data_IF_356978098030
#
_entry.id   IF_356978098030
#
_cell.length_a   1.000
_cell.length_b   1.000
_cell.length_c   1.000
_cell.angle_alpha   90.00
_cell.angle_beta   90.00
_cell.angle_gamma   90.00
#
_symmetry.space_group_name_H-M   'P 1'
#
loop_
_entity.id
_entity.type
_entity.pdbx_description
1 polymer ?
#
# COMPACT_ATOMS: atom_id res chain seq x y z
N UNK A 1 13.55 4.71 11.61
CA UNK A 1 13.16 4.58 10.51
C UNK A 1 11.64 5.51 10.99
N UNK A 2 10.98 6.45 10.10
CA UNK A 2 9.64 7.27 10.30
C UNK A 2 8.73 6.44 8.90
N UNK A 3 7.66 6.30 8.96
CA UNK A 3 6.58 5.77 8.08
C UNK A 3 5.48 7.02 8.24
N UNK A 4 4.91 7.34 7.11
CA UNK A 4 3.78 8.15 6.83
C UNK A 4 2.88 7.68 6.05
N UNK A 5 1.76 7.05 6.82
CA UNK A 5 0.77 6.69 6.09
C UNK A 5 -0.32 7.79 5.27
N UNK A 6 0.22 7.71 3.49
CA UNK A 6 -0.07 8.78 2.55
C UNK A 6 -1.85 8.53 2.35
N UNK A 7 -1.91 7.38 1.82
CA UNK A 7 -3.59 6.41 1.69
C UNK A 7 -3.87 5.33 2.52
N UNK A 8 -4.85 5.19 2.88
CA UNK A 8 -4.71 3.44 3.59
C UNK A 8 -5.96 2.82 3.11
N UNK A 9 -6.70 2.83 2.41
CA UNK A 9 -7.80 2.47 1.42
C UNK A 9 -7.24 1.56 0.24
N UNK A 10 -8.21 0.65 0.39
CA UNK A 10 -8.09 -0.40 -1.18
C UNK A 10 -8.56 0.38 -2.50
N UNK A 11 -8.38 0.23 -3.29
CA UNK A 11 -8.56 0.65 -4.72
C UNK A 11 -10.23 1.15 -4.52
N UNK A 12 -10.59 2.33 -5.50
CA UNK A 12 -11.43 3.23 -4.98
C UNK A 12 -11.37 3.69 -3.66
N UNK A 13 -11.08 3.53 -2.47
CA UNK A 13 -10.70 4.99 -1.40
C UNK A 13 -12.20 4.57 -0.95
N UNK A 14 -12.20 5.09 0.60
CA UNK A 14 -13.49 5.58 1.73
C UNK A 14 -13.75 7.17 1.61
N UNK A 15 -15.01 7.18 1.59
CA UNK A 15 -15.84 6.92 0.43
C UNK A 15 -15.42 6.28 -1.03
N UNK A 16 -15.86 5.14 -1.78
CA UNK A 16 -15.55 5.17 -3.21
C UNK A 16 -16.58 5.38 -3.98
N UNK A 17 -16.37 7.02 -4.95
CA UNK A 17 -17.05 7.46 -5.56
C UNK A 17 -18.50 6.86 -6.08
N UNK A 18 -18.71 5.54 -6.43
CA UNK A 18 -20.05 4.82 -7.07
C UNK A 18 -20.39 3.88 -6.13
N UNK A 19 -19.90 3.95 -4.86
CA UNK A 19 -20.59 2.97 -3.55
C UNK A 19 -21.56 3.59 -2.54
N UNK A 20 -22.93 3.22 -2.42
CA UNK A 20 -23.76 3.44 -1.31
C UNK A 20 -23.85 2.25 -0.11
N UNK A 21 -22.54 1.53 0.12
CA UNK A 21 -22.71 1.09 1.35
C UNK A 21 -22.71 1.31 2.52
N UNK A 22 -23.37 0.97 3.59
CA UNK A 22 -23.34 1.33 5.21
C UNK A 22 -21.95 2.54 5.37
N UNK A 23 -20.90 1.99 4.88
CA UNK A 23 -19.51 2.78 4.94
C UNK A 23 -19.25 3.82 4.04
N UNK A 24 -19.24 3.80 3.15
CA UNK A 24 -19.58 4.86 2.33
C UNK A 24 -20.12 5.81 2.53
N UNK A 25 -21.47 6.09 3.11
CA UNK A 25 -22.20 6.40 3.41
C UNK A 25 -21.77 7.35 4.43
N UNK A 26 -22.03 6.57 5.75
CA UNK A 26 -21.25 7.29 6.74
C UNK A 26 -19.61 8.10 6.48
N UNK A 27 -19.19 7.67 5.71
CA UNK A 27 -17.44 8.74 5.62
C UNK A 27 -18.03 10.25 3.92
N UNK A 28 -19.42 10.33 3.41
CA UNK A 28 -19.79 10.89 3.00
C UNK A 28 -20.12 12.40 4.08
N UNK A 29 -20.96 11.66 5.18
CA UNK A 29 -21.56 12.65 6.40
C UNK A 29 -19.93 13.47 6.90
N UNK A 30 -20.13 14.86 6.99
CA UNK A 30 -18.95 15.75 7.81
C UNK A 30 -19.16 15.12 9.40
N UNK A 31 -17.79 15.05 9.69
CA UNK A 31 -17.76 14.55 11.26
C UNK A 31 -18.65 13.33 11.63
N UNK A 32 -18.51 12.75 10.28
CA UNK A 32 -19.64 11.07 10.46
C UNK A 32 -18.57 9.85 10.98
N UNK A 33 -19.28 9.02 10.91
CA UNK A 33 -18.32 8.35 12.67
C UNK A 33 -16.88 6.88 11.33
N UNK A 34 -17.14 6.83 10.09
CA UNK A 34 -16.00 6.74 9.75
C UNK A 34 -15.45 7.42 9.16
N UNK A 35 -13.95 7.63 9.18
CA UNK A 35 -13.13 8.48 8.15
C UNK A 35 -12.76 8.16 6.95
N UNK A 36 -12.63 9.53 6.44
CA UNK A 36 -12.25 9.39 4.94
C UNK A 36 -10.83 8.82 4.42
N UNK A 37 -10.82 8.12 3.21
CA UNK A 37 -9.22 7.29 3.38
C UNK A 37 -9.28 7.70 1.94
N UNK A 38 -7.93 7.82 1.44
CA UNK A 38 -7.38 7.55 0.16
C UNK A 38 -6.60 6.39 -0.24
N UNK A 39 -6.66 6.00 -1.69
CA UNK A 39 -5.81 5.06 -2.03
C UNK A 39 -4.13 4.38 -1.66
N UNK A 40 -4.03 3.19 -0.97
CA UNK A 40 -2.87 2.92 -0.09
C UNK A 40 -1.67 3.39 -0.44
N UNK A 41 -0.93 3.77 -0.03
CA UNK A 41 0.63 4.66 -0.31
C UNK A 41 0.98 4.93 1.27
N UNK A 42 2.59 4.55 1.10
CA UNK A 42 3.06 5.18 2.58
C UNK A 42 4.18 5.93 2.33
N UNK A 43 4.88 6.86 2.42
CA UNK A 43 6.36 7.25 2.15
C UNK A 43 7.34 7.32 3.67
N UNK A 44 8.77 6.85 3.36
CA UNK A 44 9.53 6.22 4.51
C UNK A 44 10.84 7.46 4.36
N UNK A 45 10.93 7.49 4.98
CA UNK A 45 12.54 8.06 5.28
C UNK A 45 13.22 7.51 6.57
N UNK A 46 14.56 8.03 6.82
CA UNK A 46 15.77 7.91 7.99
C UNK A 46 16.37 9.02 8.26
N UNK A 47 15.95 10.15 7.79
CA UNK A 47 17.05 11.29 7.59
C UNK A 47 15.73 12.69 7.78
N UNK A 48 14.59 12.71 7.64
CA UNK A 48 13.56 13.69 7.25
C UNK A 48 13.92 14.28 5.95
N UNK A 49 14.74 14.13 5.37
CA UNK A 49 14.92 14.69 3.94
C UNK A 49 14.60 14.73 2.61
N UNK A 50 15.09 13.11 2.99
CA UNK A 50 14.70 11.69 1.56
C UNK A 50 13.91 10.77 1.76
N UNK A 51 12.62 11.26 1.16
CA UNK A 51 11.33 10.09 1.06
C UNK A 51 11.25 9.53 0.12
N UNK A 52 10.80 8.17 0.69
CA UNK A 52 10.47 7.24 -0.67
C UNK A 52 9.56 6.68 -0.53
N UNK A 53 8.56 6.86 -1.76
CA UNK A 53 7.06 6.00 -1.54
C UNK A 53 7.00 4.91 -2.06
N UNK A 54 6.35 4.39 -1.48
CA UNK A 54 5.96 3.02 -1.49
C UNK A 54 4.77 2.86 -1.90
N UNK A 55 4.05 2.44 -3.20
CA UNK A 55 3.40 2.96 -4.23
C UNK A 55 2.90 4.14 -4.72
N UNK A 56 2.07 4.39 -5.86
CA UNK A 56 1.69 6.30 -5.88
C UNK A 56 -0.28 6.28 -6.14
N UNK A 57 -0.62 5.88 -5.58
CA UNK A 57 -1.78 6.36 -5.73
C UNK A 57 -2.74 7.36 -6.51
N UNK A 58 -3.97 7.19 -7.50
CA UNK A 58 -4.19 8.43 -8.03
C UNK A 58 -4.81 9.94 -6.92
N UNK A 59 -4.73 9.30 -5.97
CA UNK A 59 -5.26 10.38 -4.84
C UNK A 59 -3.80 11.01 -4.46
N UNK A 60 -2.77 10.99 -5.41
CA UNK A 60 -1.00 11.28 -4.54
C UNK A 60 -1.28 13.08 -4.53
N UNK A 61 -1.83 13.60 -5.91
CA UNK A 61 -1.84 15.09 -5.41
C UNK A 61 -2.42 15.61 -3.74
N UNK A 62 -3.15 15.04 -3.53
CA UNK A 62 -4.29 15.30 -2.30
C UNK A 62 -3.28 14.62 -1.10
N UNK A 63 -3.01 13.46 -1.39
CA UNK A 63 -1.98 13.24 0.16
C UNK A 63 -0.38 13.85 0.25
N UNK A 64 0.00 14.14 -0.98
CA UNK A 64 1.11 15.40 -1.07
C UNK A 64 0.64 16.29 -0.45
N UNK A 65 -0.30 16.99 -1.43
CA UNK A 65 -0.50 18.06 -0.54
C UNK A 65 -1.03 18.30 1.01
N UNK A 66 -1.40 17.01 1.43
CA UNK A 66 -1.70 17.30 3.05
C UNK A 66 -0.44 16.61 3.86
N UNK A 67 0.95 16.35 3.25
CA UNK A 67 1.97 15.48 3.98
C UNK A 67 3.05 17.22 3.85
N UNK A 68 3.33 17.52 4.62
CA UNK A 68 4.75 18.93 4.63
C UNK A 68 5.81 18.12 4.37
N UNK A 69 6.03 17.01 4.77
CA UNK A 69 7.39 16.10 3.89
C UNK A 69 7.54 15.81 2.76
N UNK A 70 6.83 16.03 1.77
CA UNK A 70 6.93 16.39 0.41
C UNK A 70 6.85 16.95 -0.36
N UNK A 71 6.34 18.72 0.50
CA UNK A 71 6.68 20.00 -0.06
C UNK A 71 7.67 20.44 -0.59
N UNK A 72 7.69 21.54 -1.40
CA UNK A 72 9.67 22.17 -1.67
C UNK A 72 9.88 22.80 -0.15
N UNK A 73 10.87 22.29 0.40
CA UNK A 73 11.72 23.52 1.37
C UNK A 73 11.81 24.41 0.94
N UNK A 74 11.68 25.36 2.31
CA UNK A 74 11.42 26.74 2.07
C UNK A 74 12.37 27.34 1.06
N UNK A 75 12.60 28.51 0.42
CA UNK A 75 13.60 29.45 -0.74
C UNK A 75 13.35 28.64 -1.58
N UNK A 76 12.74 27.27 -2.35
CA UNK A 76 12.79 26.76 -3.61
C UNK A 76 11.44 27.06 -3.62
N UNK A 77 11.46 27.52 -5.20
CA UNK A 77 10.46 27.40 -5.87
C UNK A 77 9.96 26.19 -6.48
N UNK A 78 10.33 25.54 -6.93
CA UNK A 78 9.91 23.81 -7.49
C UNK A 78 11.08 23.26 -6.66
N UNK A 79 10.07 21.90 -6.12
CA UNK A 79 11.41 20.63 -6.07
C UNK A 79 10.46 19.95 -4.98
N UNK A 80 11.18 18.91 -4.41
CA UNK A 80 10.21 17.70 -3.63
C UNK A 80 11.26 17.04 -2.40
N UNK A 81 10.60 16.61 -1.73
CA UNK A 81 12.01 15.40 -1.37
C UNK A 81 11.51 14.10 -1.36
N UNK A 82 11.07 13.85 -2.33
CA UNK A 82 10.99 12.47 -2.82
C UNK A 82 11.83 11.85 -3.65
N UNK A 83 12.83 11.21 -3.14
CA UNK A 83 13.50 10.43 -3.60
C UNK A 83 13.53 9.76 -4.89
N UNK A 84 12.91 8.54 -4.65
CA UNK A 84 12.24 7.73 -5.54
C UNK A 84 10.90 7.17 -5.19
N UNK A 85 10.23 6.01 -6.25
CA UNK A 85 9.42 5.66 -5.73
C UNK A 85 9.34 3.92 -6.34
N UNK A 86 9.10 3.16 -5.21
CA UNK A 86 8.69 1.69 -5.07
C UNK A 86 7.44 0.86 -5.12
N UNK A 87 7.32 0.58 -6.05
CA UNK A 87 6.29 -0.60 -6.15
C UNK A 87 6.06 -1.87 -6.45
N UNK A 88 4.51 -2.33 -5.31
CA UNK A 88 4.28 -3.46 -5.02
C UNK A 88 4.10 -4.71 -5.98
N UNK A 89 3.53 -3.91 -6.79
CA UNK A 89 2.63 -4.66 -7.50
C UNK A 89 2.44 -3.32 -8.92
N UNK A 90 1.69 -3.58 -9.74
CA UNK A 90 0.84 -3.04 -11.32
C UNK A 90 -0.21 -2.72 -11.38
N UNK A 91 -1.01 -2.88 -10.11
CA UNK A 91 -2.58 -2.31 -10.26
C UNK A 91 -2.72 -1.04 -9.78
N UNK A 92 -3.87 -0.43 -10.56
CA UNK A 92 -4.21 0.69 -10.75
C UNK A 92 -3.96 1.84 -9.86
N UNK A 93 -4.37 1.41 -8.36
CA UNK A 93 -4.59 2.15 -7.30
C UNK A 93 -3.12 2.03 -7.29
N UNK A 94 -2.07 1.37 -7.04
CA UNK A 94 -0.58 1.85 -6.43
C UNK A 94 0.20 2.23 -8.34
N UNK A 95 -0.36 2.87 -9.18
CA UNK A 95 0.60 2.90 -10.24
C UNK A 95 -0.40 4.56 -10.70
N UNK A 96 -1.36 4.64 -10.81
CA UNK A 96 -1.76 5.81 -11.65
C UNK A 96 -1.31 7.38 -11.12
N UNK A 97 -0.62 7.23 -9.88
CA UNK A 97 -0.78 8.61 -9.51
C UNK A 97 1.14 8.90 -9.94
N UNK A 98 1.48 7.70 -10.81
CA UNK A 98 3.50 8.37 -11.31
C UNK A 98 2.85 9.13 -12.66
N UNK A 99 1.49 9.48 -12.88
CA UNK A 99 1.20 10.45 -14.24
C UNK A 99 1.52 11.83 -13.73
N UNK A 100 1.37 12.01 -12.14
CA UNK A 100 1.36 12.95 -11.05
C UNK A 100 2.60 13.69 -10.62
N UNK A 101 3.57 12.47 -10.94
CA UNK A 101 5.40 13.01 -10.85
C UNK A 101 5.71 12.94 -11.81
N UNK A 102 4.98 13.33 -13.61
CA UNK A 102 5.70 14.35 -14.51
C UNK A 102 6.24 15.37 -14.67
N UNK A 103 6.06 16.28 -13.54
CA UNK A 103 7.24 17.24 -13.34
C UNK A 103 8.25 17.00 -12.26
N UNK A 104 8.36 15.78 -12.03
CA UNK A 104 9.50 15.62 -11.31
C UNK A 104 10.69 15.40 -12.27
N UNK A 105 12.07 16.14 -12.46
CA UNK A 105 13.53 16.07 -13.52
C UNK A 105 13.91 14.58 -13.48
N UNK A 106 13.95 13.79 -12.66
CA UNK A 106 14.22 12.42 -12.60
C UNK A 106 13.66 11.70 -11.63
N UNK A 107 12.94 11.06 -12.52
CA UNK A 107 11.84 9.91 -11.44
C UNK A 107 12.61 8.75 -11.41
N UNK A 108 13.33 8.25 -9.83
CA UNK A 108 13.79 7.39 -9.79
C UNK A 108 12.57 6.02 -9.57
N UNK A 109 12.45 4.65 -10.00
CA UNK A 109 11.62 4.04 -10.16
C UNK A 109 12.09 2.34 -9.84
N UNK A 110 11.68 2.21 -8.25
CA UNK A 110 11.71 0.75 -7.90
C UNK A 110 10.45 -0.55 -8.18
N UNK A 111 10.84 -1.35 -9.32
CA UNK A 111 9.78 -2.55 -9.45
C UNK A 111 10.65 -3.92 -9.79
N UNK A 112 9.39 -4.90 -9.49
CA UNK A 112 9.99 -5.84 -10.29
C UNK A 112 10.09 -5.80 -12.31
N UNK A 113 11.10 -6.26 -12.79
CA UNK A 113 10.86 -6.95 -14.03
C UNK A 113 10.05 -6.80 -15.01
N UNK A 114 8.71 -7.52 -14.26
CA UNK A 114 7.36 -7.82 -14.55
C UNK A 114 6.53 -6.97 -14.88
N UNK A 115 6.20 -6.32 -13.49
CA UNK A 115 5.81 -4.97 -13.18
C UNK A 115 6.36 -3.27 -14.13
N UNK A 116 7.70 -3.69 -14.60
CA UNK A 116 8.31 -2.74 -15.37
C UNK A 116 7.66 -2.98 -17.04
N UNK A 117 7.58 -4.37 -17.35
CA UNK A 117 6.74 -4.78 -18.59
C UNK A 117 5.58 -4.43 -18.30
N UNK A 118 4.53 -4.62 -17.55
CA UNK A 118 3.49 -4.06 -17.81
C UNK A 118 2.79 -2.85 -17.82
N UNK A 119 4.06 -2.10 -16.91
CA UNK A 119 4.16 -0.47 -17.18
C UNK A 119 4.47 0.06 -18.33
N UNK A 120 5.37 -0.27 -19.39
CA UNK A 120 6.02 -0.20 -20.43
C UNK A 120 5.11 -0.77 -21.68
N UNK A 121 4.24 -1.49 -21.48
CA UNK A 121 3.17 -2.46 -22.69
C UNK A 121 1.79 -2.59 -22.92
N UNK A 122 1.40 -2.76 -21.37
CA UNK A 122 -0.39 -3.10 -21.08
C UNK A 122 -0.47 -1.57 -20.32
N UNK A 123 -0.02 -0.98 -19.63
CA UNK A 123 -0.08 0.67 -18.95
C UNK A 123 1.12 1.55 -19.34
N UNK A 124 1.16 1.89 -20.52
CA UNK A 124 2.46 2.32 -21.02
C UNK A 124 2.55 3.76 -20.36
N UNK A 125 3.08 3.95 -18.89
CA UNK A 125 2.97 4.75 -18.32
C UNK A 125 4.32 5.54 -18.57
N UNK A 126 5.07 4.59 -18.86
CA UNK A 126 6.66 4.90 -18.54
C UNK A 126 7.27 5.72 -19.68
N UNK A 127 6.36 4.99 -21.13
CA UNK A 127 6.08 5.89 -22.33
C UNK A 127 6.01 7.41 -22.43
N UNK A 128 4.88 7.28 -21.63
CA UNK A 128 4.17 8.52 -21.03
C UNK A 128 5.08 9.62 -20.41
N UNK A 129 5.95 9.16 -19.41
CA UNK A 129 6.98 9.84 -18.18
C UNK A 129 7.89 10.16 -19.24
N UNK A 130 8.44 9.32 -19.83
CA UNK A 130 9.45 9.98 -20.42
C UNK A 130 9.24 10.91 -21.70
N UNK A 131 8.49 11.71 -21.78
CA UNK A 131 8.31 12.92 -22.65
C UNK A 131 8.36 13.72 -21.64
N UNK A 132 8.20 13.83 -20.32
CA UNK A 132 8.13 14.66 -19.43
C UNK A 132 9.28 14.93 -17.99
N UNK A 133 10.23 13.59 -18.17
CA UNK A 133 10.93 13.57 -17.41
C UNK A 133 11.76 12.19 -17.46
N UNK A 134 13.49 12.32 -16.94
CA UNK A 134 13.90 11.23 -16.83
C UNK A 134 13.65 10.25 -15.80
N UNK A 135 13.29 9.43 -16.72
CA UNK A 135 12.51 7.75 -15.64
C UNK A 135 13.70 6.63 -15.43
N UNK A 136 14.09 6.44 -14.39
CA UNK A 136 15.41 5.38 -14.46
C UNK A 136 15.03 4.36 -13.54
N UNK A 137 14.36 2.89 -14.48
CA UNK A 137 14.02 2.08 -13.35
C UNK A 137 14.79 1.13 -13.23
N UNK A 138 14.98 0.71 -11.67
CA UNK A 138 15.83 -0.57 -11.14
C UNK A 138 14.96 -1.18 -10.48
N UNK A 139 15.44 -2.61 -10.18
CA UNK A 139 14.70 -3.39 -9.43
C UNK A 139 15.41 -4.13 -8.11
N UNK A 140 14.71 -5.22 -8.00
CA UNK A 140 14.79 -5.48 -6.23
C UNK A 140 16.25 -6.33 -6.18
N UNK A 141 17.06 -6.54 -5.00
CA UNK A 141 17.20 -5.43 -4.30
C UNK A 141 17.95 -4.54 -3.97
N UNK A 142 17.60 -3.48 -3.95
CA UNK A 142 18.42 -2.09 -4.07
C UNK A 142 18.66 -1.52 -3.15
N UNK A 143 19.34 0.04 -2.87
CA UNK A 143 20.06 0.53 -1.79
C UNK A 143 19.06 2.22 -2.49
N UNK A 144 18.67 2.45 -1.06
CA UNK A 144 17.81 4.15 -1.55
C UNK A 144 17.81 4.98 -0.02
N UNK A 145 18.61 6.04 -0.03
CA UNK A 145 18.35 6.68 1.51
C UNK A 145 19.10 6.16 2.45
N UNK A 146 19.96 5.36 2.31
CA UNK A 146 20.65 4.68 3.54
C UNK A 146 19.53 3.39 3.92
N UNK A 147 18.47 3.00 3.32
CA UNK A 147 17.80 2.04 3.59
C UNK A 147 17.86 0.93 1.98
N UNK A 148 18.49 -0.28 2.57
CA UNK A 148 18.07 -1.31 1.88
C UNK A 148 16.61 -2.23 1.95
N UNK A 149 16.47 -2.21 0.71
CA UNK A 149 14.84 -2.63 0.08
C UNK A 149 14.87 -4.14 -0.55
N UNK A 150 14.00 -5.12 -0.28
CA UNK A 150 14.43 -6.58 -0.76
C UNK A 150 12.56 -6.90 -1.01
N UNK A 151 12.57 -7.45 -1.98
CA UNK A 151 11.30 -8.14 -2.01
C UNK A 151 11.03 -9.37 -2.29
N UNK A 152 9.47 -10.43 -2.13
CA UNK A 152 9.73 -11.12 -2.32
C UNK A 152 8.72 -11.23 -3.12
N UNK A 153 8.55 -12.34 -4.02
CA UNK A 153 7.56 -12.57 -5.02
C UNK A 153 6.29 -13.67 -4.12
N UNK A 154 5.12 -12.88 -4.33
CA UNK A 154 4.06 -13.46 -3.60
C UNK A 154 3.79 -14.59 -5.20
N UNK A 155 3.93 -14.56 -6.31
CA UNK A 155 3.20 -15.28 -7.67
C UNK A 155 1.40 -15.16 -7.90
N UNK A 156 1.44 -13.43 -7.51
CA UNK A 156 -0.23 -13.46 -7.94
C UNK A 156 -0.58 -13.36 -9.27
N UNK A 157 -1.66 -13.17 -9.30
CA UNK A 157 -2.78 -12.66 -10.37
C UNK A 157 -2.04 -11.35 -11.02
N UNK A 158 -1.67 -11.07 -12.78
CA UNK A 158 -1.78 -10.01 -13.18
C UNK A 158 -3.20 -9.13 -12.91
N UNK A 159 -2.59 -7.55 -13.27
CA UNK A 159 -3.97 -6.81 -12.98
C UNK A 159 -4.92 -6.96 -14.31
N UNK A 160 -6.12 -6.77 -13.73
CA UNK A 160 -7.20 -6.99 -15.00
C UNK A 160 -6.92 -6.09 -16.19
N UNK A 161 -6.05 -5.68 -16.58
CA UNK A 161 -5.80 -4.57 -18.05
C UNK A 161 -4.46 -5.40 -19.23
N UNK A 162 -3.99 -6.84 -18.30
CA UNK A 162 -2.97 -6.92 -18.39
C UNK A 162 -3.51 -8.43 -19.16
N UNK A 163 -2.84 -8.92 -20.16
CA UNK A 163 -2.83 -10.29 -20.48
C UNK A 163 -3.15 -11.00 -19.18
N UNK A 164 -3.59 -12.36 -19.33
CA UNK A 164 -3.12 -13.81 -18.19
C UNK A 164 -2.00 -14.30 -17.92
N UNK A 165 -1.19 -13.49 -17.85
CA UNK A 165 0.48 -13.31 -17.55
C UNK A 165 0.68 -14.14 -16.17
N UNK A 166 1.08 -15.67 -15.99
CA UNK A 166 1.72 -16.17 -15.03
C UNK A 166 3.15 -15.86 -15.16
N UNK A 167 3.42 -14.99 -14.01
CA UNK A 167 4.95 -14.55 -14.16
C UNK A 167 5.47 -14.05 -12.50
N UNK A 168 6.55 -14.63 -12.19
CA UNK A 168 7.25 -14.12 -11.32
C UNK A 168 7.48 -12.57 -10.85
N UNK A 169 7.11 -12.03 -9.60
CA UNK A 169 7.17 -10.44 -9.17
C UNK A 169 5.63 -9.98 -9.82
N UNK A 170 4.88 -10.60 -10.48
CA UNK A 170 3.73 -9.41 -10.45
C UNK A 170 2.90 -8.87 -9.22
N UNK A 171 2.99 -9.41 -8.70
CA UNK A 171 3.08 -8.79 -6.65
C UNK A 171 3.95 -9.08 -5.61
N UNK A 172 4.41 -8.05 -4.78
CA UNK A 172 5.96 -8.44 -4.49
C UNK A 172 5.24 -7.62 -3.10
N UNK A 173 5.75 -8.87 -1.88
CA UNK A 173 6.10 -8.16 -0.56
C UNK A 173 7.28 -7.39 -0.05
N UNK A 174 7.17 -6.14 0.15
CA UNK A 174 8.61 -5.39 0.59
C UNK A 174 9.53 -5.38 1.74
N UNK A 175 10.22 -5.63 2.28
CA UNK A 175 10.96 -5.34 3.02
C UNK A 175 12.09 -4.52 3.10
N UNK A 176 12.49 -3.26 4.15
CA UNK A 176 13.08 -2.14 4.35
C UNK A 176 13.54 -2.20 5.52
N UNK A 177 15.30 -2.39 5.18
CA UNK A 177 16.14 -2.49 6.16
C UNK A 177 17.30 -1.06 6.51
N UNK A 178 16.74 -0.36 7.42
CA UNK A 178 18.01 1.00 7.84
C UNK A 178 18.94 0.40 8.36
N UNK A 179 20.10 1.22 8.96
CA UNK A 179 20.81 1.03 9.95
C UNK A 179 20.63 0.02 11.30
N UNK A 180 19.08 0.21 12.02
CA UNK A 180 18.39 -0.21 13.15
C UNK A 180 17.37 -0.46 13.57
N UNK A 181 17.17 -0.46 12.12
CA UNK A 181 15.30 -0.95 12.08
C UNK A 181 14.77 -1.20 10.99
N UNK A 182 13.73 -2.54 11.10
CA UNK A 182 13.51 -2.95 10.08
C UNK A 182 11.61 -3.11 10.11
N UNK A 183 11.07 -2.70 8.53
CA UNK A 183 9.96 -2.46 8.64
C UNK A 183 9.57 -3.84 7.37
N UNK A 184 8.42 -4.30 7.10
CA UNK A 184 7.70 -4.90 6.17
C UNK A 184 7.06 -4.68 5.79
N UNK A 185 6.26 -4.30 4.29
CA UNK A 185 4.85 -3.51 4.27
C UNK A 185 4.90 -4.59 2.72
N UNK A 186 3.27 -5.30 3.03
CA UNK A 186 2.50 -6.24 2.43
C UNK A 186 1.15 -5.66 2.08
N UNK A 187 1.43 -4.56 1.46
CA UNK A 187 -0.79 -4.23 0.79
C UNK A 187 -1.22 -5.09 0.47
N UNK A 188 -0.90 -5.97 -0.07
CA UNK A 188 -1.16 -7.31 -1.03
C UNK A 188 -0.88 -8.51 -0.52
N UNK A 189 -1.78 -9.48 0.29
CA UNK A 189 -0.95 -11.33 1.09
C UNK A 189 -2.16 -11.58 0.29
N UNK A 190 -1.51 -12.76 -0.88
CA UNK A 190 -2.32 -13.73 -1.34
C UNK A 190 -2.12 -14.90 -0.58
N UNK A 191 -1.37 -15.52 0.49
CA UNK A 191 -1.42 -16.65 0.98
C UNK A 191 -0.13 -16.47 2.02
N UNK A 192 -0.11 -16.63 3.20
CA UNK A 192 0.66 -16.99 4.41
C UNK A 192 1.73 -18.03 3.69
N UNK A 193 2.48 -18.39 4.33
CA UNK A 193 3.72 -19.26 3.60
C UNK A 193 4.74 -18.78 4.40
N UNK A 194 5.64 -20.20 4.70
CA UNK A 194 7.04 -19.97 5.42
C UNK A 194 8.01 -19.12 5.17
N UNK A 195 7.81 -18.82 3.76
CA UNK A 195 8.73 -17.85 3.02
C UNK A 195 8.03 -16.24 3.60
N UNK A 196 7.30 -15.85 3.37
CA UNK A 196 6.33 -14.65 4.09
C UNK A 196 7.03 -14.81 5.55
N UNK A 197 6.52 -15.32 6.35
CA UNK A 197 6.98 -15.60 7.93
C UNK A 197 8.76 -15.14 8.22
N UNK A 198 9.53 -16.01 7.16
CA UNK A 198 10.64 -15.91 7.13
C UNK A 198 11.46 -14.65 6.78
N UNK A 199 10.29 -14.07 5.75
CA UNK A 199 10.59 -12.74 5.29
C UNK A 199 10.77 -11.75 6.22
N UNK A 200 9.54 -11.67 7.18
CA UNK A 200 9.45 -10.77 8.14
C UNK A 200 9.94 -10.99 9.24
N UNK A 201 10.50 -11.97 9.61
CA UNK A 201 11.06 -12.20 10.51
C UNK A 201 11.69 -10.89 11.44
N UNK A 202 12.07 -10.68 12.35
CA UNK A 202 12.83 -9.68 13.29
C UNK A 202 12.30 -8.26 12.39
N UNK A 203 11.49 -8.11 12.14
CA UNK A 203 10.75 -7.03 11.44
C UNK A 203 10.07 -6.38 13.03
N UNK A 204 10.69 -5.04 12.69
CA UNK A 204 10.09 -3.84 14.33
C UNK A 204 8.63 -3.18 13.88
N UNK A 205 8.33 -3.37 12.58
CA UNK A 205 7.05 -2.88 11.95
C UNK A 205 6.48 -3.65 10.84
N UNK A 206 5.15 -4.38 11.08
CA UNK A 206 4.93 -5.13 9.46
C UNK A 206 3.35 -4.51 9.35
N UNK A 207 3.34 -3.59 8.22
CA UNK A 207 2.13 -2.95 7.58
C UNK A 207 1.82 -4.57 6.82
N UNK A 208 0.39 -4.75 6.78
CA UNK A 208 0.04 -5.50 6.43
C UNK A 208 -1.47 -5.37 5.71
N UNK A 209 -1.91 -6.09 4.66
CA UNK A 209 -3.07 -6.27 4.12
C UNK A 209 -4.17 -6.35 5.07
N UNK A 210 -5.22 -5.67 4.66
CA UNK A 210 -6.30 -5.16 5.74
C UNK A 210 -7.69 -5.15 4.71
N UNK A 211 -7.92 -5.66 3.49
CA UNK A 211 -8.58 -5.20 2.40
C UNK A 211 -9.66 -5.80 2.82
N UNK A 212 -10.00 -7.40 3.07
CA UNK A 212 -11.55 -7.93 3.37
C UNK A 212 -11.42 -8.45 4.78
N UNK A 213 -12.42 -8.43 5.57
CA UNK A 213 -13.10 -8.93 7.08
C UNK A 213 -13.09 -10.71 6.75
N UNK A 214 -13.86 -10.58 5.86
CA UNK A 214 -14.27 -12.57 5.39
C UNK A 214 -14.11 -12.35 3.82
N UNK A 215 -13.96 -13.63 3.82
CA UNK A 215 -13.79 -14.55 2.19
C UNK A 215 -14.89 -13.70 1.64
N UNK A 216 -15.96 -13.60 1.15
CA UNK A 216 -17.19 -13.64 1.10
C UNK A 216 -17.63 -12.24 1.24
N UNK A 217 -17.12 -11.10 1.66
CA UNK A 217 -17.80 -9.85 2.41
C UNK A 217 -18.37 -9.13 1.13
N UNK A 218 -17.65 -8.95 -0.05
CA UNK A 218 -18.06 -8.02 -1.12
C UNK A 218 -18.86 -9.32 -1.61
N UNK A 219 -19.26 -10.49 -2.28
CA UNK A 219 -20.11 -11.55 -2.61
C UNK A 219 -21.47 -11.15 -1.60
N UNK A 220 -21.27 -10.88 -0.13
CA UNK A 220 -22.46 -11.11 0.72
C UNK A 220 -23.30 -9.97 0.23
N UNK A 221 -22.48 -8.94 -0.14
CA UNK A 221 -23.08 -7.36 -0.58
C UNK A 221 -23.98 -7.18 -1.97
N UNK A 222 -23.73 -8.54 -2.79
CA UNK A 222 -23.94 -8.45 -4.37
C UNK A 222 -23.20 -7.44 -5.24
N UNK A 223 -21.37 -7.08 -4.92
CA UNK A 223 -20.80 -6.12 -5.23
C UNK A 223 -20.37 -6.79 -6.40
N UNK A 224 -19.49 -7.96 -6.41
CA UNK A 224 -18.99 -9.09 -7.08
C UNK A 224 -19.53 -10.50 -6.79
N UNK A 225 -18.72 -11.45 -7.96
CA UNK A 225 -18.82 -12.82 -7.51
C UNK A 225 -17.48 -13.19 -7.49
N UNK A 226 -16.63 -12.75 -7.21
CA UNK A 226 -15.14 -12.38 -6.84
C UNK A 226 -15.07 -12.73 -5.06
N UNK A 227 -14.86 -13.55 -4.37
CA UNK A 227 -14.19 -14.03 -3.23
C UNK A 227 -12.44 -12.84 -3.13
N UNK A 228 -12.19 -12.87 -1.37
CA UNK A 228 -11.26 -12.05 -1.27
C UNK A 228 -10.06 -12.75 -1.98
N UNK A 229 -9.61 -14.41 -1.61
CA UNK A 229 -9.21 -14.93 -2.41
C UNK A 229 -8.50 -15.30 -3.77
N UNK A 230 -10.05 -14.71 -4.69
CA UNK A 230 -9.93 -14.80 -6.12
C UNK A 230 -9.18 -13.53 -6.57
N UNK A 231 -9.72 -12.56 -5.16
CA UNK A 231 -8.76 -10.95 -5.64
C UNK A 231 -7.06 -11.02 -5.01
N UNK A 232 -6.71 -11.88 -4.73
CA UNK A 232 -5.05 -11.99 -4.56
C UNK A 232 -5.15 -11.48 -2.54
N UNK A 233 -6.00 -11.39 -2.12
CA UNK A 233 -6.19 -11.15 -0.51
C UNK A 233 -6.47 -12.22 0.74
N UNK A 234 -5.66 -12.45 1.81
CA UNK A 234 -6.12 -13.79 3.10
C UNK A 234 -6.60 -12.81 3.69
N UNK A 235 -8.47 -12.87 3.88
CA UNK A 235 -8.98 -12.73 5.02
C UNK A 235 -8.37 -12.52 6.19
N UNK A 236 -9.05 -11.30 7.04
CA UNK A 236 -8.71 -10.76 8.40
C UNK A 236 -9.03 -11.33 9.87
N UNK A 237 -10.18 -11.89 9.01
CA UNK A 237 -11.12 -12.71 10.02
C UNK A 237 -10.94 -14.45 10.08
N UNK A 238 -11.72 -15.19 10.86
CA UNK A 238 -11.25 -16.66 10.90
C UNK A 238 -10.41 -17.37 11.34
N UNK A 239 -10.27 -18.64 11.67
CA UNK A 239 -9.14 -19.37 12.26
C UNK A 239 -7.95 -19.53 11.18
N UNK A 240 -8.06 -18.78 9.99
CA UNK A 240 -7.12 -19.23 8.93
C UNK A 240 -6.87 -17.85 8.85
N UNK A 241 -7.38 -16.84 9.49
CA UNK A 241 -7.24 -15.27 8.80
C UNK A 241 -5.80 -14.47 9.07
N UNK A 242 -5.66 -13.38 8.62
CA UNK A 242 -4.56 -12.99 8.92
C UNK A 242 -4.55 -12.57 10.76
N UNK A 243 -5.55 -12.25 11.20
CA UNK A 243 -5.37 -11.83 12.55
C UNK A 243 -4.76 -13.27 13.75
N UNK A 244 -5.67 -14.41 13.27
CA UNK A 244 -4.87 -14.82 14.31
C UNK A 244 -3.26 -15.25 14.30
N UNK A 245 -2.80 -15.21 12.67
CA UNK A 245 -1.71 -15.34 12.34
C UNK A 245 -0.90 -14.04 12.71
N UNK A 246 -1.09 -12.87 12.95
CA UNK A 246 -0.65 -11.57 13.69
C UNK A 246 -0.36 -11.76 14.98
N UNK A 247 -1.17 -13.06 15.83
CA UNK A 247 -0.75 -12.56 17.13
C UNK A 247 -0.08 -13.45 17.42
N UNK A 248 0.42 -14.49 16.98
CA UNK A 248 1.82 -15.44 16.86
C UNK A 248 2.73 -14.79 16.66
N UNK A 249 2.59 -13.87 15.64
CA UNK A 249 4.04 -13.27 15.39
C UNK A 249 4.91 -12.16 16.50
N UNK A 250 5.70 -12.48 16.91
CA UNK A 250 6.73 -11.69 17.63
C UNK A 250 7.32 -10.36 17.19
N UNK A 251 6.44 -9.72 16.19
CA UNK A 251 6.64 -7.93 15.96
C UNK A 251 6.53 -7.11 16.60
N UNK A 252 6.71 -6.09 16.86
CA UNK A 252 6.71 -4.93 17.84
C UNK A 252 4.98 -4.23 17.45
N UNK A 253 5.17 -3.89 16.09
CA UNK A 253 4.44 -3.20 15.42
C UNK A 253 3.42 -3.58 14.14
N UNK A 254 1.90 -4.19 14.46
CA UNK A 254 1.46 -4.40 13.54
C UNK A 254 0.47 -3.85 13.27
N UNK A 255 0.21 -3.72 11.78
CA UNK A 255 -1.28 -2.66 11.58
C UNK A 255 -1.56 -2.81 10.24
N UNK A 256 -2.64 -3.18 9.94
CA UNK A 256 -3.62 -3.15 9.00
C UNK A 256 -3.57 -1.95 7.76
N UNK A 257 -3.73 -2.12 6.78
CA UNK A 257 -3.44 -1.29 5.39
C UNK A 257 -3.93 -1.49 4.20
N UNK A 258 -4.42 -0.79 3.50
CA UNK A 258 -5.20 -1.35 2.43
C UNK A 258 -6.87 -1.81 2.24
N UNK A 259 -6.99 -1.26 3.18
CA UNK A 259 -8.86 -1.36 3.52
C UNK A 259 -9.88 -1.21 2.96
N UNK A 260 -10.91 -2.28 2.28
CA UNK A 260 -11.74 -2.02 1.37
C UNK A 260 -12.82 -1.01 2.17
N UNK A 261 -13.33 -0.79 1.44
CA UNK A 261 -14.31 0.07 1.81
C UNK A 261 -15.41 -0.44 2.43
N UNK A 262 -16.10 -1.59 2.39
CA UNK A 262 -16.78 -2.26 2.74
C UNK A 262 -16.34 -3.34 4.24
N UNK A 263 -14.91 -3.28 4.03
CA UNK A 263 -14.72 -3.89 5.79
C UNK A 263 -15.12 -3.33 6.69
N UNK A 264 -15.47 -4.52 8.05
CA UNK A 264 -16.40 -3.79 9.13
C UNK A 264 -15.39 -2.69 10.17
N UNK A 265 -13.96 -3.36 10.08
CA UNK A 265 -12.91 -2.60 10.91
C UNK A 265 -12.47 -0.93 10.59
N UNK A 266 -13.34 -0.55 9.71
CA UNK A 266 -13.63 0.48 9.43
C UNK A 266 -14.24 2.00 10.17
N UNK A 267 -15.01 1.03 11.18
CA UNK A 267 -15.89 1.26 11.84
C UNK A 267 -15.24 0.96 13.48
N UNK A 268 -14.79 2.12 14.46
CA UNK A 268 -14.04 2.05 15.22
C UNK A 268 -14.81 1.62 16.48
N UNK A 269 -16.38 1.05 16.40
CA UNK A 269 -17.95 0.63 17.30
C UNK A 269 -17.88 -0.69 16.85
N UNK A 270 -17.17 -1.21 15.24
CA UNK A 270 -17.86 -2.35 15.07
C UNK A 270 -17.20 -3.40 16.09
N UNK A 271 -17.40 -4.71 15.83
CA UNK A 271 -17.18 -6.13 16.77
C UNK A 271 -15.87 -6.24 15.93
N UNK A 272 -15.41 -6.15 14.83
CA UNK A 272 -14.35 -6.96 13.89
C UNK A 272 -13.21 -5.40 14.68
N UNK A 273 -13.36 -4.59 14.40
CA UNK A 273 -12.35 -3.54 14.93
C UNK A 273 -12.09 -3.77 16.11
N UNK A 274 -13.05 -4.07 17.31
CA UNK A 274 -12.49 -4.14 18.87
C UNK A 274 -11.61 -5.53 18.64
N UNK A 275 -11.96 -5.99 17.95
CA UNK A 275 -11.59 -7.39 17.75
C UNK A 275 -9.99 -7.27 17.17
N UNK A 276 -9.36 -6.44 16.42
CA UNK A 276 -8.34 -6.41 16.04
C UNK A 276 -7.51 -5.67 16.82
N UNK A 277 -7.78 -4.04 17.67
CA UNK A 277 -6.96 -3.63 18.83
C UNK A 277 -7.28 -4.11 19.83
N UNK A 278 -8.00 -5.39 20.06
CA UNK A 278 -7.71 -6.39 21.26
C UNK A 278 -6.78 -7.07 21.38
N UNK A 279 -6.70 -7.34 19.49
CA UNK A 279 -5.39 -8.39 19.78
C UNK A 279 -4.16 -7.98 19.52
N UNK A 280 -4.14 -6.39 19.77
CA UNK A 280 -2.68 -5.41 19.82
C UNK A 280 -2.29 -5.19 18.70
N UNK A 281 -3.49 -5.08 17.12
CA UNK A 281 -2.76 -4.49 15.97
C UNK A 281 -3.90 -3.34 15.61
N UNK A 282 -3.29 -2.60 15.30
CA UNK A 282 -3.32 -1.32 14.51
C UNK A 282 -4.18 -1.30 13.39
N UNK A 283 -5.29 -0.31 12.93
CA UNK A 283 -5.86 -0.10 11.59
C UNK A 283 -5.38 1.53 11.10
N UNK A 284 -4.51 1.19 10.02
CA UNK A 284 -3.82 2.58 9.71
C UNK A 284 -5.17 3.50 9.20
N UNK A 285 -4.70 4.79 9.32
CA UNK A 285 -5.36 5.72 8.57
C UNK A 285 -4.39 6.79 7.70
N UNK A 286 -5.19 7.57 7.65
CA UNK A 286 -4.43 8.89 6.00
C UNK A 286 -3.47 9.53 7.26
N UNK A 287 -2.56 9.98 7.33
CA UNK A 287 -2.18 10.88 8.23
C UNK A 287 -0.99 10.21 9.46
N UNK A 288 -1.11 8.97 9.31
CA UNK A 288 -0.74 8.29 10.70
C UNK A 288 0.64 8.14 10.99
N UNK A 289 1.32 8.36 11.47
CA UNK A 289 2.70 8.95 11.64
C UNK A 289 3.39 7.52 12.78
N UNK A 290 4.36 6.69 11.80
CA UNK A 290 4.76 5.83 12.85
C UNK A 290 6.56 5.87 13.26
N UNK A 291 6.85 5.67 14.06
CA UNK A 291 8.20 5.45 14.43
C UNK A 291 8.81 3.88 14.64
N UNK A 292 10.11 3.54 14.49
CA UNK A 292 10.42 2.36 14.36
C UNK A 292 11.30 2.76 15.02
#
# INVERSE_FOLDING_TARGET
MKVHVLGSAAGGGVPQWNCNCLHCRAARIANGSILRRTQSSIAVTVDDKNWILFNVSPDFCSQAAAFPGLIPVAKKLRGTAIAAVVLTDGELDHVTGLLSLREHKKLRLVCTPTVQKLLAKNFPVLGVLEHYSEVLVSHFPVRLASMRISALDFGSKSPPYAPRVKAPGLVAGLRIDSATTSLAYLPGLPAITPQVEKFIAGCDGLLVDGTFWSEREMVSLGLTHRTAGDMGHVPIGGQEGTLVWLQSLKIPRKIYIHINNTNPILRPDSREHRAVVGAGVEVAYDGMDICL
#
